data_IF_619521080015
#
_entry.id   IF_619521080015
#
_cell.length_a   1.000
_cell.length_b   1.000
_cell.length_c   1.000
_cell.angle_alpha   90.00
_cell.angle_beta   90.00
_cell.angle_gamma   90.00
#
_symmetry.space_group_name_H-M   'P 1'
#
loop_
_entity.id
_entity.type
_entity.pdbx_description
1 polymer ?
#
# COMPACT_ATOMS: atom_id res chain seq x y z
N UNK A 1 5.47 51.93 -21.49
CA UNK A 1 4.69 50.75 -21.69
C UNK A 1 5.44 49.83 -21.60
N UNK A 2 5.95 48.89 -20.61
CA UNK A 2 7.01 48.15 -20.39
C UNK A 2 6.17 46.96 -20.12
N UNK A 3 6.20 46.25 -21.50
CA UNK A 3 5.89 44.91 -21.23
C UNK A 3 6.46 43.98 -20.59
N UNK A 4 5.64 43.22 -19.32
CA UNK A 4 6.13 42.14 -18.53
C UNK A 4 6.56 40.67 -19.66
N UNK A 5 7.34 40.71 -19.61
CA UNK A 5 8.00 39.11 -20.57
C UNK A 5 7.63 38.06 -19.79
N UNK A 6 6.43 37.22 -19.60
CA UNK A 6 6.08 36.08 -19.00
C UNK A 6 7.69 34.91 -19.00
N UNK A 7 7.89 34.35 -17.63
CA UNK A 7 8.85 33.31 -17.87
C UNK A 7 8.67 32.50 -18.41
N UNK A 8 9.81 32.10 -20.07
CA UNK A 8 9.69 30.87 -19.88
C UNK A 8 9.74 29.90 -19.28
N UNK A 9 8.72 28.76 -19.93
CA UNK A 9 8.24 27.30 -19.06
C UNK A 9 9.71 26.67 -18.60
N UNK A 10 10.99 26.57 -19.17
CA UNK A 10 11.83 26.03 -18.02
C UNK A 10 12.20 26.59 -16.93
N UNK A 11 12.19 27.86 -16.91
CA UNK A 11 12.28 28.38 -15.42
C UNK A 11 11.29 28.49 -14.70
N UNK A 12 10.22 28.35 -14.82
CA UNK A 12 8.62 27.74 -14.15
C UNK A 12 8.81 26.43 -13.39
N UNK A 13 9.59 25.21 -14.47
CA UNK A 13 9.69 23.93 -14.32
C UNK A 13 10.83 24.18 -13.29
N UNK A 14 12.50 24.82 -13.39
CA UNK A 14 13.40 24.66 -12.35
C UNK A 14 12.95 25.33 -11.08
N UNK A 15 11.67 26.55 -10.96
CA UNK A 15 11.36 27.05 -10.12
C UNK A 15 10.53 26.11 -9.04
N UNK A 16 9.41 25.43 -10.02
CA UNK A 16 8.81 23.89 -9.27
C UNK A 16 9.72 23.09 -9.01
N UNK A 17 10.89 22.42 -9.17
CA UNK A 17 11.69 21.64 -8.62
C UNK A 17 12.15 21.92 -7.21
N UNK A 18 13.01 23.36 -7.54
CA UNK A 18 13.58 24.11 -6.39
C UNK A 18 12.47 23.88 -5.27
N UNK A 19 11.29 24.35 -5.48
CA UNK A 19 10.25 24.26 -4.25
C UNK A 19 9.61 22.80 -4.07
N UNK A 20 9.65 22.19 -4.59
CA UNK A 20 9.76 20.09 -4.72
C UNK A 20 10.81 20.04 -3.64
N UNK A 21 11.84 20.40 -3.75
CA UNK A 21 12.83 19.97 -3.24
C UNK A 21 13.16 20.62 -1.72
N UNK A 22 12.55 21.92 -1.33
CA UNK A 22 12.62 22.28 -0.25
C UNK A 22 11.18 22.01 0.57
N UNK A 23 9.89 21.56 -0.52
CA UNK A 23 9.25 20.49 0.47
C UNK A 23 9.93 19.26 0.67
N UNK A 24 10.38 18.58 0.05
CA UNK A 24 11.15 17.09 0.24
C UNK A 24 11.83 17.40 1.23
N UNK A 25 12.29 18.43 2.08
CA UNK A 25 13.35 18.96 3.26
C UNK A 25 12.54 18.90 4.71
N UNK A 26 11.19 19.28 4.42
CA UNK A 26 10.18 19.55 5.89
C UNK A 26 10.23 17.83 6.37
N UNK A 27 10.41 16.79 5.51
CA UNK A 27 10.43 15.32 5.97
C UNK A 27 11.45 14.64 6.48
N UNK A 28 12.48 15.19 6.95
CA UNK A 28 14.12 14.96 6.95
C UNK A 28 14.07 14.92 8.41
N UNK A 29 14.80 14.01 8.88
CA UNK A 29 15.17 13.53 10.42
C UNK A 29 16.59 13.59 10.01
N UNK A 30 17.00 14.01 11.26
CA UNK A 30 18.59 14.18 11.47
C UNK A 30 19.27 12.46 11.49
N UNK A 31 20.00 12.39 10.31
CA UNK A 31 20.52 10.68 9.90
C UNK A 31 19.45 10.76 8.07
N UNK A 32 19.16 11.14 7.55
CA UNK A 32 18.72 11.04 6.20
C UNK A 32 18.97 11.34 5.26
N UNK A 33 19.91 10.51 4.27
CA UNK A 33 21.11 11.13 3.58
C UNK A 33 20.37 11.62 2.16
N UNK A 34 20.90 12.53 1.76
CA UNK A 34 19.90 13.57 0.95
C UNK A 34 19.54 12.59 -0.37
N UNK A 35 20.60 11.61 -0.77
CA UNK A 35 20.96 11.17 -2.19
C UNK A 35 19.90 10.22 -2.28
N UNK A 36 18.77 9.88 -1.92
CA UNK A 36 17.89 8.40 -2.18
C UNK A 36 16.72 9.49 -1.96
N UNK A 37 16.43 10.78 -2.63
CA UNK A 37 14.78 11.53 -2.38
C UNK A 37 14.83 11.22 -3.90
N UNK A 38 14.16 10.41 -4.17
CA UNK A 38 13.54 10.96 -5.92
C UNK A 38 12.29 11.52 -6.19
N UNK A 39 12.17 12.64 -6.25
CA UNK A 39 11.25 13.42 -6.59
C UNK A 39 9.86 12.91 -6.91
N UNK A 40 8.97 12.85 -6.13
CA UNK A 40 7.82 12.48 -6.49
C UNK A 40 7.56 12.99 -7.68
N UNK A 41 7.12 12.34 -9.14
CA UNK A 41 7.17 12.76 -10.22
C UNK A 41 5.76 13.54 -10.21
N UNK A 42 5.57 14.50 -11.00
CA UNK A 42 4.36 15.81 -11.22
C UNK A 42 3.16 14.92 -11.27
N UNK A 43 2.12 14.70 -10.61
CA UNK A 43 1.28 13.56 -10.25
C UNK A 43 0.15 13.95 -11.75
N UNK A 44 0.44 13.38 -12.72
CA UNK A 44 -0.56 13.31 -13.69
C UNK A 44 -1.91 13.46 -12.92
N UNK A 45 -3.13 14.21 -13.85
CA UNK A 45 -4.70 14.35 -12.90
C UNK A 45 -4.75 12.99 -13.65
N UNK A 46 -6.25 12.74 -12.58
CA UNK A 46 -7.63 11.52 -13.13
C UNK A 46 -8.19 12.07 -13.89
N UNK A 47 -8.78 12.06 -15.12
CA UNK A 47 -9.92 12.40 -15.76
C UNK A 47 -10.99 11.49 -15.37
N UNK A 48 -11.89 12.31 -14.92
CA UNK A 48 -13.68 11.96 -14.19
C UNK A 48 -14.65 12.41 -14.72
N UNK A 49 -15.33 11.47 -15.78
CA UNK A 49 -16.58 11.59 -16.76
C UNK A 49 -17.27 10.90 -16.29
N UNK A 50 -18.55 11.55 -15.46
CA UNK A 50 -19.93 10.76 -14.94
C UNK A 50 -20.78 11.51 -15.45
N UNK A 51 -22.32 11.04 -15.78
CA UNK A 51 -23.28 11.40 -16.50
C UNK A 51 -23.81 12.80 -15.63
N UNK A 52 -23.99 12.28 -14.31
CA UNK A 52 -24.30 13.05 -13.57
C UNK A 52 -22.70 14.11 -12.65
N UNK A 53 -22.99 15.30 -13.62
CA UNK A 53 -22.07 16.54 -13.24
C UNK A 53 -21.69 17.21 -11.94
N UNK A 54 -22.80 16.86 -11.18
CA UNK A 54 -22.64 17.44 -9.74
C UNK A 54 -22.05 16.74 -8.71
N UNK A 55 -22.33 14.83 -9.03
CA UNK A 55 -21.95 13.82 -8.56
C UNK A 55 -19.85 14.25 -8.76
N UNK A 56 -19.39 14.18 -10.25
CA UNK A 56 -18.46 14.35 -10.57
C UNK A 56 -17.51 15.73 -9.50
N UNK A 57 -18.28 16.77 -10.01
CA UNK A 57 -17.33 17.69 -8.88
C UNK A 57 -17.03 17.70 -7.28
N UNK A 58 -18.79 16.88 -7.06
CA UNK A 58 -18.44 16.27 -5.45
C UNK A 58 -17.25 15.49 -5.05
N UNK A 59 -17.33 14.48 -5.92
CA UNK A 59 -16.12 13.27 -6.29
C UNK A 59 -14.69 14.11 -6.23
N UNK A 60 -14.13 14.82 -7.35
CA UNK A 60 -12.90 15.56 -7.63
C UNK A 60 -12.80 16.31 -6.56
N UNK A 61 -13.67 17.45 -5.81
CA UNK A 61 -13.51 17.59 -4.55
C UNK A 61 -13.00 16.60 -3.70
N UNK A 62 -13.51 16.24 -3.26
CA UNK A 62 -13.09 14.76 -2.40
C UNK A 62 -11.95 14.28 -2.39
N UNK A 63 -11.73 14.02 -3.51
CA UNK A 63 -10.30 13.30 -3.86
C UNK A 63 -9.24 14.40 -3.95
N UNK A 64 -9.09 15.28 -3.99
CA UNK A 64 -8.80 16.71 -4.28
C UNK A 64 -8.18 17.02 -2.41
N UNK A 65 -8.88 17.04 -2.04
CA UNK A 65 -8.69 17.19 -0.35
C UNK A 65 -7.87 15.78 -0.05
N UNK A 66 -7.42 14.44 -0.79
CA UNK A 66 -6.38 13.40 -0.37
C UNK A 66 -5.16 13.54 -1.03
N UNK A 67 -5.22 14.98 -1.90
CA UNK A 67 -4.36 14.47 -2.69
C UNK A 67 -3.64 14.32 -4.56
N UNK A 68 -4.70 13.71 -4.55
CA UNK A 68 -5.12 13.82 -5.96
C UNK A 68 -5.28 14.19 -6.87
N UNK A 69 -4.71 14.75 -7.96
CA UNK A 69 -5.80 16.02 -9.00
C UNK A 69 -6.41 14.91 -9.90
N UNK A 70 -7.68 15.58 -9.70
CA UNK A 70 -8.63 15.15 -9.86
C UNK A 70 -9.30 16.05 -10.95
N UNK A 71 -9.84 15.85 -12.45
CA UNK A 71 -10.29 17.05 -13.02
C UNK A 71 -11.84 16.36 -13.73
N UNK A 72 -12.86 17.17 -13.42
CA UNK A 72 -14.26 16.41 -13.79
C UNK A 72 -14.07 16.93 -15.68
N UNK A 73 -14.51 15.96 -16.16
CA UNK A 73 -14.68 16.56 -17.91
C UNK A 73 -16.30 15.74 -18.65
N UNK A 74 -17.00 16.71 -18.97
CA UNK A 74 -18.45 17.07 -18.92
C UNK A 74 -18.72 16.76 -21.02
N UNK A 75 -17.50 16.96 -21.31
CA UNK A 75 -18.05 16.12 -22.70
C UNK A 75 -16.51 15.76 -23.25
N UNK A 76 -17.17 15.06 -24.48
CA UNK A 76 -15.87 14.02 -25.29
C UNK A 76 -15.26 15.29 -25.74
N UNK A 77 -15.63 16.35 -26.12
CA UNK A 77 -14.01 17.33 -27.43
C UNK A 77 -13.33 17.93 -25.85
N UNK A 78 -14.05 17.93 -24.60
CA UNK A 78 -12.94 17.83 -23.53
C UNK A 78 -12.22 16.82 -23.01
N UNK A 79 -12.69 15.58 -23.20
CA UNK A 79 -11.48 14.92 -23.02
C UNK A 79 -10.57 14.69 -24.34
N UNK A 80 -10.87 14.42 -25.55
CA UNK A 80 -10.00 14.74 -26.32
C UNK A 80 -8.88 15.78 -26.35
N UNK A 81 -9.73 17.01 -25.85
CA UNK A 81 -8.24 18.28 -26.06
C UNK A 81 -7.66 18.06 -24.53
N UNK A 82 -8.06 17.42 -23.79
CA UNK A 82 -7.44 17.67 -21.87
C UNK A 82 -6.21 16.21 -22.32
N UNK A 83 -6.64 15.42 -22.84
CA UNK A 83 -5.92 14.05 -23.16
C UNK A 83 -4.14 14.46 -23.90
N UNK A 84 -4.96 15.57 -25.29
CA UNK A 84 -4.28 15.61 -25.90
C UNK A 84 -3.19 16.55 -25.42
N UNK A 85 -3.68 17.69 -24.74
CA UNK A 85 -2.52 18.69 -23.60
C UNK A 85 -1.67 18.41 -22.62
N UNK A 86 -2.52 16.93 -21.48
CA UNK A 86 -1.80 16.61 -20.61
C UNK A 86 -2.42 15.10 -20.49
N UNK A 87 -1.02 13.99 -21.01
CA UNK A 87 -1.44 12.75 -20.62
C UNK A 87 -2.27 12.38 -19.00
N UNK A 88 -3.32 11.72 -18.92
CA UNK A 88 -3.39 11.71 -17.43
C UNK A 88 -3.10 10.50 -16.53
N UNK A 89 -2.99 10.11 -15.39
CA UNK A 89 -2.65 9.32 -14.95
C UNK A 89 -3.77 8.03 -14.77
N UNK A 90 -4.91 8.09 -14.98
CA UNK A 90 -5.80 7.15 -15.26
C UNK A 90 -7.12 7.81 -16.06
N UNK A 91 -7.94 7.16 -16.28
CA UNK A 91 -9.12 7.84 -16.80
C UNK A 91 -10.87 7.07 -16.13
N UNK A 92 -11.82 7.67 -15.43
CA UNK A 92 -12.31 7.15 -14.79
C UNK A 92 -13.86 7.25 -15.67
N UNK A 93 -14.57 6.58 -16.37
CA UNK A 93 -15.60 6.67 -16.96
C UNK A 93 -16.69 5.89 -16.85
N UNK A 94 -18.22 6.69 -16.69
CA UNK A 94 -19.29 6.25 -16.48
C UNK A 94 -19.36 5.30 -17.79
N UNK A 95 -20.35 3.93 -18.03
CA UNK A 95 -20.22 3.12 -19.29
C UNK A 95 -21.38 3.89 -20.04
N UNK A 96 -22.30 4.73 -19.72
CA UNK A 96 -23.41 5.39 -20.42
C UNK A 96 -22.48 6.64 -20.25
N UNK A 97 -21.95 7.25 -20.51
CA UNK A 97 -21.30 8.23 -20.48
C UNK A 97 -21.63 9.10 -22.01
N UNK A 98 -22.18 10.00 -22.38
CA UNK A 98 -22.87 10.70 -23.35
C UNK A 98 -23.90 10.09 -23.83
N UNK A 99 -24.66 9.01 -23.40
CA UNK A 99 -25.22 8.10 -23.93
C UNK A 99 -25.24 6.24 -23.79
N UNK A 100 -26.11 5.63 -23.55
CA UNK A 100 -26.13 4.20 -23.39
C UNK A 100 -24.79 3.64 -24.23
N UNK A 101 -23.78 3.00 -23.44
CA UNK A 101 -22.50 2.38 -24.06
C UNK A 101 -21.93 2.91 -24.91
N UNK A 102 -21.84 4.90 -24.71
CA UNK A 102 -21.55 5.29 -25.45
C UNK A 102 -19.85 5.62 -24.92
N UNK A 103 -19.92 5.79 -23.61
CA UNK A 103 -18.76 5.82 -22.56
C UNK A 103 -17.65 4.80 -22.98
N UNK A 104 -18.06 3.79 -23.18
CA UNK A 104 -16.85 2.36 -23.44
C UNK A 104 -16.45 2.84 -24.89
N UNK A 105 -17.59 3.34 -25.90
CA UNK A 105 -16.84 3.45 -27.43
C UNK A 105 -15.71 4.76 -27.39
N UNK A 106 -16.19 5.73 -26.15
CA UNK A 106 -15.60 6.93 -26.05
C UNK A 106 -13.88 6.44 -25.04
N UNK A 107 -14.13 5.64 -24.27
CA UNK A 107 -12.76 4.75 -23.97
C UNK A 107 -12.33 4.35 -24.86
N UNK A 108 -12.64 3.50 -25.86
CA UNK A 108 -11.92 3.00 -26.92
C UNK A 108 -10.71 3.61 -28.04
N UNK A 109 -11.92 5.02 -28.30
CA UNK A 109 -11.07 5.77 -28.80
C UNK A 109 -10.02 7.22 -28.17
N UNK A 110 -9.73 7.57 -27.38
CA UNK A 110 -9.07 7.70 -26.49
C UNK A 110 -8.00 6.99 -26.07
N UNK A 111 -7.91 5.65 -26.15
CA UNK A 111 -6.66 4.77 -26.26
C UNK A 111 -5.93 4.61 -27.48
N UNK A 112 -7.27 5.19 -28.92
CA UNK A 112 -6.28 4.78 -30.06
C UNK A 112 -5.13 5.58 -30.38
N UNK A 113 -3.64 5.01 -30.78
CA UNK A 113 -2.92 5.87 -31.20
C UNK A 113 -1.76 6.54 -30.30
N UNK A 114 -2.19 5.80 -28.48
CA UNK A 114 -1.18 6.05 -27.96
C UNK A 114 -0.24 4.70 -27.86
N UNK A 115 1.11 4.98 -27.25
CA UNK A 115 1.63 4.33 -27.37
C UNK A 115 2.18 3.27 -26.11
N UNK A 116 1.48 4.10 -24.88
CA UNK A 116 1.00 3.08 -23.95
C UNK A 116 0.07 3.26 -23.55
N UNK A 117 -1.23 2.05 -23.27
CA UNK A 117 -2.71 2.74 -22.48
C UNK A 117 -2.52 3.09 -21.34
N UNK A 118 -3.90 3.99 -21.44
CA UNK A 118 -3.65 4.61 -19.99
C UNK A 118 -4.46 3.88 -19.03
N UNK A 119 -4.57 3.69 -17.84
CA UNK A 119 -5.30 3.17 -16.89
C UNK A 119 -6.91 3.64 -16.79
N UNK A 120 -7.79 2.54 -16.98
CA UNK A 120 -9.35 2.95 -16.99
C UNK A 120 -9.99 2.01 -16.57
N UNK A 121 -10.72 2.76 -15.35
CA UNK A 121 -11.93 2.41 -14.84
C UNK A 121 -13.14 2.94 -14.91
N UNK A 122 -14.19 1.52 -15.58
CA UNK A 122 -15.32 2.06 -15.90
C UNK A 122 -16.17 1.76 -14.29
N UNK A 123 -17.25 2.75 -14.77
CA UNK A 123 -18.15 2.90 -13.67
C UNK A 123 -20.16 2.71 -14.13
N UNK A 124 -20.87 2.04 -13.46
CA UNK A 124 -22.19 1.87 -14.23
C UNK A 124 -22.65 2.21 -12.34
N UNK A 125 -24.51 3.23 -12.81
CA UNK A 125 -24.78 3.11 -11.64
C UNK A 125 -25.54 2.06 -11.66
N UNK A 126 -26.15 1.16 -12.42
CA UNK A 126 -27.11 -0.31 -12.52
C UNK A 126 -25.98 -0.97 -12.46
N UNK A 127 -26.32 -2.78 -11.87
CA UNK A 127 -26.01 -3.51 -11.96
C UNK A 127 -25.38 -3.58 -13.77
N UNK A 128 -24.27 -4.27 -14.41
CA UNK A 128 -24.09 -4.15 -15.28
C UNK A 128 -24.22 -5.73 -15.43
N UNK A 129 -24.63 -6.27 -16.81
CA UNK A 129 -24.85 -7.24 -17.29
C UNK A 129 -23.20 -8.31 -17.25
N UNK A 130 -23.12 -9.39 -17.85
CA UNK A 130 -21.74 -9.99 -18.56
C UNK A 130 -21.21 -9.39 -19.86
N UNK A 131 -22.30 -8.88 -20.56
CA UNK A 131 -21.94 -8.65 -22.23
C UNK A 131 -21.05 -6.87 -21.60
N UNK A 132 -22.32 -6.57 -21.18
CA UNK A 132 -20.83 -4.67 -20.60
C UNK A 132 -20.09 -4.68 -19.75
N UNK A 133 -19.48 -6.14 -19.08
CA UNK A 133 -18.74 -5.50 -18.34
C UNK A 133 -17.49 -6.34 -19.16
N UNK A 134 -17.89 -7.44 -20.31
CA UNK A 134 -16.97 -7.89 -21.35
C UNK A 134 -16.36 -6.59 -22.34
N UNK A 135 -17.64 -5.66 -22.52
CA UNK A 135 -17.20 -5.22 -23.43
C UNK A 135 -16.23 -3.71 -22.73
N UNK A 136 -16.63 -3.35 -21.70
CA UNK A 136 -15.64 -2.48 -20.72
C UNK A 136 -13.87 -2.94 -20.83
N UNK A 137 -14.03 -4.67 -20.65
CA UNK A 137 -12.63 -5.43 -20.51
C UNK A 137 -11.97 -4.95 -21.69
N UNK A 138 -12.76 -5.06 -23.24
CA UNK A 138 -12.59 -4.98 -24.51
C UNK A 138 -11.98 -3.83 -24.87
N UNK A 139 -12.66 -2.75 -24.20
CA UNK A 139 -12.12 -1.50 -24.43
C UNK A 139 -10.63 -1.21 -23.16
N UNK A 140 -9.99 -1.90 -22.95
CA UNK A 140 -9.23 -1.73 -21.65
C UNK A 140 -8.78 -1.17 -20.48
N UNK A 141 -10.74 -1.79 -19.95
CA UNK A 141 -10.93 -1.63 -18.88
C UNK A 141 -10.08 -2.12 -17.42
N UNK A 142 -9.45 -1.80 -16.52
CA UNK A 142 -8.48 -3.37 -15.67
C UNK A 142 -9.58 -3.18 -14.15
N UNK A 143 -10.33 -1.90 -14.68
CA UNK A 143 -11.27 -2.56 -12.42
C UNK A 143 -12.70 -1.66 -13.62
N UNK A 144 -14.02 -2.02 -12.83
CA UNK A 144 -15.48 -1.98 -12.84
C UNK A 144 -16.25 -1.61 -11.45
N UNK A 145 -16.68 -0.66 -11.47
CA UNK A 145 -17.69 -0.14 -10.40
C UNK A 145 -18.97 0.04 -10.39
N UNK A 146 -19.78 -0.87 -9.64
CA UNK A 146 -21.43 -0.68 -9.68
C UNK A 146 -21.98 0.22 -8.55
N UNK A 147 -23.42 0.64 -8.52
CA UNK A 147 -23.85 1.16 -7.59
C UNK A 147 -23.34 2.59 -7.43
N UNK A 148 -23.18 2.74 -5.97
CA UNK A 148 -23.30 4.13 -5.07
C UNK A 148 -21.30 4.17 -5.16
N UNK A 149 -20.99 5.26 -6.03
CA UNK A 149 -19.37 6.06 -6.06
C UNK A 149 -18.89 6.56 -5.51
N UNK A 150 -18.60 5.85 -4.55
CA UNK A 150 -18.12 6.17 -2.84
C UNK A 150 -16.57 6.64 -3.44
N UNK A 151 -16.08 8.15 -2.93
CA UNK A 151 -14.52 8.63 -3.05
C UNK A 151 -13.58 7.54 -2.35
N UNK A 152 -13.97 7.03 -1.29
CA UNK A 152 -13.35 5.79 -0.56
C UNK A 152 -12.77 4.52 -1.45
N UNK A 153 -13.72 4.05 -1.90
CA UNK A 153 -14.01 3.15 -3.30
C UNK A 153 -12.60 3.39 -4.62
N UNK A 154 -13.28 4.50 -5.02
CA UNK A 154 -12.44 5.22 -6.14
C UNK A 154 -10.72 5.59 -6.06
N UNK A 155 -10.46 6.19 -4.61
CA UNK A 155 -9.05 6.46 -3.93
C UNK A 155 -8.50 4.74 -4.22
N UNK A 156 -8.91 3.88 -3.95
CA UNK A 156 -8.23 2.81 -3.57
C UNK A 156 -7.89 2.02 -4.63
N UNK A 157 -9.41 2.46 -5.89
CA UNK A 157 -8.71 1.40 -7.44
C UNK A 157 -7.95 2.28 -7.53
N UNK A 158 -8.08 4.11 -7.77
CA UNK A 158 -7.22 4.77 -8.44
C UNK A 158 -5.27 4.65 -8.08
N UNK A 159 -5.53 4.37 -6.50
CA UNK A 159 -4.17 4.35 -6.35
C UNK A 159 -3.22 3.23 -6.66
N UNK A 160 -4.15 1.88 -6.71
CA UNK A 160 -3.80 0.25 -7.01
C UNK A 160 -3.36 0.99 -9.31
N UNK A 161 -4.23 1.36 -9.81
CA UNK A 161 -3.95 1.86 -10.93
C UNK A 161 -3.16 2.66 -11.29
N UNK A 162 -2.87 3.93 -10.97
CA UNK A 162 -1.84 5.06 -11.01
C UNK A 162 -0.57 5.05 -10.08
N UNK A 163 -0.50 3.89 -9.07
CA UNK A 163 0.55 3.79 -8.09
C UNK A 163 1.85 3.95 -9.77
N UNK A 164 2.76 4.94 -9.78
CA UNK A 164 4.02 4.81 -10.04
C UNK A 164 4.78 4.06 -9.26
N UNK A 165 4.50 3.94 -7.66
CA UNK A 165 5.39 3.39 -6.84
C UNK A 165 5.65 1.97 -7.65
N UNK A 166 7.64 1.72 -7.76
CA UNK A 166 7.97 0.49 -7.72
C UNK A 166 7.18 -0.67 -7.30
N UNK A 167 6.73 -1.21 -7.41
CA UNK A 167 5.62 -2.33 -6.54
C UNK A 167 7.31 -2.99 -6.54
N UNK A 168 7.44 -2.73 -5.13
CA UNK A 168 9.00 -3.49 -4.22
C UNK A 168 8.81 -4.88 -5.14
N UNK A 169 10.60 -4.94 -5.62
CA UNK A 169 10.81 -6.48 -6.55
C UNK A 169 10.15 -7.84 -5.68
N UNK A 170 9.39 -8.29 -6.62
CA UNK A 170 8.90 -9.92 -5.74
C UNK A 170 10.36 -10.51 -5.29
N UNK A 171 9.87 -10.93 -3.96
CA UNK A 171 10.96 -11.53 -2.78
C UNK A 171 10.79 -12.88 -3.80
N UNK A 172 11.94 -13.82 -3.80
CA UNK A 172 11.94 -15.40 -3.87
C UNK A 172 12.85 -16.14 -3.34
N UNK A 173 12.61 -16.57 -2.38
CA UNK A 173 13.49 -17.55 -1.47
C UNK A 173 13.68 -18.78 -1.92
N UNK A 174 14.81 -19.05 -2.50
CA UNK A 174 15.24 -20.76 -3.23
C UNK A 174 15.62 -21.40 -2.39
N UNK A 175 15.65 -22.97 -2.28
CA UNK A 175 15.93 -23.50 -0.93
C UNK A 175 16.16 -24.65 -1.77
N UNK A 176 17.79 -25.08 -2.22
CA UNK A 176 18.04 -26.22 -3.07
C UNK A 176 19.35 -26.39 -2.66
N UNK A 177 19.56 -27.69 -2.56
CA UNK A 177 20.78 -28.36 -2.19
C UNK A 177 21.94 -28.06 -2.88
N UNK A 178 21.60 -28.00 -4.55
CA UNK A 178 22.69 -27.85 -5.46
C UNK A 178 22.47 -26.60 -5.71
N UNK A 179 23.67 -25.96 -4.75
CA UNK A 179 24.79 -24.92 -4.85
C UNK A 179 24.46 -23.89 -6.89
N UNK A 180 24.69 -24.97 -7.89
CA UNK A 180 24.52 -24.75 -8.96
C UNK A 180 22.92 -24.14 -9.54
N UNK A 181 22.15 -25.24 -9.38
CA UNK A 181 20.68 -25.09 -9.41
C UNK A 181 20.55 -23.68 -8.76
N UNK A 182 20.56 -23.69 -7.59
CA UNK A 182 19.93 -22.58 -6.95
C UNK A 182 20.75 -21.17 -7.61
N UNK A 183 21.70 -21.03 -8.09
CA UNK A 183 22.70 -19.91 -8.66
C UNK A 183 21.79 -20.38 -10.29
N UNK A 184 21.57 -21.39 -10.81
CA UNK A 184 21.09 -20.38 -12.29
C UNK A 184 19.29 -19.89 -11.72
N UNK A 185 18.31 -20.68 -10.93
CA UNK A 185 17.52 -20.25 -10.47
C UNK A 185 17.18 -18.24 -10.09
N UNK A 186 18.21 -18.16 -9.77
CA UNK A 186 18.47 -16.32 -8.91
C UNK A 186 18.74 -15.76 -10.43
N UNK A 187 19.83 -16.39 -10.94
CA UNK A 187 20.18 -15.67 -12.19
C UNK A 187 18.74 -14.61 -13.15
N UNK A 188 18.39 -16.37 -13.32
CA UNK A 188 17.32 -16.26 -14.36
C UNK A 188 16.01 -15.01 -13.76
N UNK A 189 15.99 -15.48 -12.40
CA UNK A 189 14.10 -14.33 -11.97
C UNK A 189 15.23 -13.10 -11.79
N UNK A 190 16.52 -12.91 -10.99
CA UNK A 190 17.08 -11.66 -10.91
C UNK A 190 17.28 -10.83 -12.62
N UNK A 191 17.41 -11.86 -13.61
CA UNK A 191 17.20 -10.93 -14.81
C UNK A 191 15.61 -10.53 -15.14
N UNK A 192 14.37 -11.13 -14.43
CA UNK A 192 13.45 -10.75 -14.72
C UNK A 192 13.00 -9.51 -13.35
N UNK A 193 14.11 -8.89 -13.13
CA UNK A 193 13.79 -7.92 -11.78
C UNK A 193 12.89 -8.58 -10.37
N UNK A 194 13.53 -9.44 -10.22
CA UNK A 194 12.82 -10.20 -8.74
C UNK A 194 13.89 -10.24 -8.02
N UNK A 195 14.35 -9.75 -6.70
CA UNK A 195 14.83 -9.97 -5.53
C UNK A 195 15.29 -11.34 -5.19
N UNK A 196 16.07 -12.21 -5.14
CA UNK A 196 16.42 -13.76 -4.73
C UNK A 196 16.96 -13.95 -3.68
N UNK A 197 17.00 -14.39 -2.64
CA UNK A 197 18.18 -15.41 -2.18
C UNK A 197 18.05 -16.41 -2.27
N UNK A 198 19.73 -17.86 -2.17
CA UNK A 198 19.37 -18.74 -2.01
C UNK A 198 20.34 -19.65 -0.81
N UNK A 199 19.16 -20.57 -0.36
CA UNK A 199 19.74 -21.31 0.84
C UNK A 199 19.88 -22.80 0.44
N UNK A 200 21.47 -23.25 0.83
CA UNK A 200 21.69 -24.48 0.20
C UNK A 200 21.15 -25.59 1.88
N UNK A 201 21.32 -24.89 2.92
CA UNK A 201 20.94 -25.87 3.69
C UNK A 201 19.90 -25.23 4.15
N UNK A 202 19.08 -26.19 4.22
CA UNK A 202 16.91 -26.25 4.86
C UNK A 202 17.03 -26.03 6.08
N UNK A 203 17.73 -26.06 7.32
CA UNK A 203 17.97 -26.09 8.78
C UNK A 203 17.50 -24.60 8.90
N UNK A 204 18.39 -24.09 8.48
CA UNK A 204 18.18 -22.57 8.44
C UNK A 204 16.93 -21.75 8.04
N UNK A 205 16.02 -22.55 7.02
CA UNK A 205 14.95 -22.05 6.61
C UNK A 205 14.01 -20.94 7.42
N UNK A 206 13.53 -21.61 8.13
CA UNK A 206 12.76 -21.18 9.45
C UNK A 206 13.47 -18.95 9.67
N UNK A 207 14.62 -18.81 10.18
CA UNK A 207 15.43 -17.92 10.42
C UNK A 207 15.64 -17.06 9.44
N UNK A 208 15.76 -17.66 7.96
CA UNK A 208 15.92 -17.29 6.77
C UNK A 208 14.65 -16.37 6.23
N UNK A 209 13.55 -17.11 6.40
CA UNK A 209 12.12 -16.34 6.50
C UNK A 209 12.03 -15.15 7.06
N UNK A 210 12.50 -15.36 7.99
CA UNK A 210 11.64 -14.05 8.83
C UNK A 210 12.91 -12.90 8.94
N UNK A 211 14.00 -13.27 8.51
CA UNK A 211 14.81 -11.90 7.31
C UNK A 211 14.57 -11.21 6.52
N UNK A 212 14.06 -12.59 5.31
CA UNK A 212 14.20 -12.04 4.19
C UNK A 212 12.34 -12.25 3.68
N UNK A 213 11.80 -12.28 4.45
CA UNK A 213 10.28 -12.61 3.88
C UNK A 213 9.90 -12.42 2.97
N UNK A 214 10.19 -13.32 2.20
CA UNK A 214 9.65 -13.88 1.22
C UNK A 214 8.15 -13.80 0.62
N UNK A 215 8.14 -13.54 -0.88
CA UNK A 215 6.96 -13.03 -1.21
C UNK A 215 6.29 -14.30 -1.98
N UNK A 216 7.64 -15.13 -2.47
CA UNK A 216 7.32 -16.88 -2.71
C UNK A 216 8.65 -17.75 -2.15
N UNK A 217 8.25 -19.05 -2.29
CA UNK A 217 9.29 -19.79 -1.91
C UNK A 217 9.63 -21.05 -3.13
N UNK A 218 10.70 -21.43 -3.93
CA UNK A 218 11.25 -21.99 -4.23
C UNK A 218 12.04 -23.52 -3.60
N UNK A 219 11.24 -24.39 -3.76
CA UNK A 219 11.71 -25.72 -2.97
C UNK A 219 12.30 -26.93 -3.73
N UNK A 220 13.05 -27.10 -3.34
CA UNK A 220 13.84 -28.70 -4.56
C UNK A 220 12.84 -29.96 -3.49
N UNK A 221 12.44 -31.24 -4.16
CA UNK A 221 11.79 -31.53 -3.48
C UNK A 221 12.70 -32.48 -2.42
N UNK A 222 13.89 -32.63 -3.29
CA UNK A 222 14.56 -33.73 -2.49
C UNK A 222 15.87 -32.85 -1.84
N UNK A 223 15.94 -32.63 -0.77
CA UNK A 223 17.62 -32.15 0.34
C UNK A 223 18.06 -33.27 0.90
N UNK A 224 19.16 -33.12 1.19
CA UNK A 224 19.97 -33.45 2.05
C UNK A 224 19.07 -32.99 3.55
N UNK A 225 19.17 -33.94 4.59
CA UNK A 225 18.40 -33.58 6.14
C UNK A 225 16.74 -33.29 6.28
N UNK A 226 15.92 -32.87 5.02
CA UNK A 226 14.94 -33.16 4.79
C UNK A 226 14.58 -33.15 3.84
N UNK A 227 12.98 -33.53 3.07
CA UNK A 227 12.40 -33.35 2.03
C UNK A 227 12.16 -32.22 2.16
N UNK A 228 11.51 -31.69 0.69
CA UNK A 228 10.59 -30.33 0.44
C UNK A 228 8.97 -30.39 0.98
N UNK A 229 8.51 -31.64 0.92
CA UNK A 229 7.40 -31.53 1.56
C UNK A 229 7.16 -31.55 2.93
N UNK A 230 7.89 -32.22 3.53
CA UNK A 230 8.58 -32.16 5.29
C UNK A 230 8.46 -30.84 5.63
N UNK A 231 9.78 -29.94 5.12
CA UNK A 231 9.97 -28.53 5.07
C UNK A 231 8.82 -27.51 4.74
N UNK A 232 7.87 -28.01 3.94
CA UNK A 232 6.53 -27.51 3.67
C UNK A 232 5.88 -27.46 4.91
N UNK A 233 5.39 -28.38 4.93
CA UNK A 233 4.90 -28.56 6.79
C UNK A 233 4.95 -28.10 7.99
N UNK A 234 6.85 -28.05 7.77
CA UNK A 234 7.44 -26.74 8.89
C UNK A 234 6.97 -25.77 8.40
N UNK A 235 7.50 -24.92 7.55
CA UNK A 235 7.04 -23.72 6.78
C UNK A 235 5.34 -23.32 7.42
N UNK A 236 4.39 -24.05 6.97
CA UNK A 236 3.06 -23.89 7.07
C UNK A 236 1.93 -24.03 9.09
N UNK A 237 3.09 -24.43 9.45
CA UNK A 237 2.83 -24.59 10.83
C UNK A 237 3.13 -23.48 11.69
N UNK A 238 3.42 -22.25 10.96
CA UNK A 238 3.97 -21.48 11.45
C UNK A 238 2.78 -20.18 10.63
N UNK A 239 1.71 -19.49 11.40
CA UNK A 239 0.35 -18.78 11.06
C UNK A 239 1.20 -17.86 9.86
N UNK A 240 2.32 -16.38 9.83
CA UNK A 240 2.64 -15.92 9.27
C UNK A 240 2.85 -16.48 7.85
N UNK A 241 3.15 -17.40 7.26
CA UNK A 241 3.84 -18.32 6.08
C UNK A 241 2.50 -18.81 5.14
N UNK A 242 1.47 -19.29 6.10
CA UNK A 242 0.57 -20.44 5.64
C UNK A 242 0.01 -19.27 4.22
N UNK A 243 0.15 -17.90 4.33
CA UNK A 243 0.16 -17.16 2.72
C UNK A 243 1.05 -17.73 1.94
N UNK A 244 2.28 -17.70 1.89
CA UNK A 244 3.74 -17.29 0.85
C UNK A 244 3.39 -18.90 0.00
N UNK A 245 3.07 -18.39 -1.41
CA UNK A 245 3.21 -19.80 -2.31
C UNK A 245 4.55 -20.01 -2.04
N UNK A 246 4.32 -21.69 -2.29
CA UNK A 246 5.55 -22.77 -1.84
C UNK A 246 5.54 -23.52 -3.43
N UNK A 247 6.43 -23.47 -4.36
CA UNK A 247 6.83 -24.07 -5.52
C UNK A 247 8.05 -24.79 -5.33
N UNK A 248 7.16 -26.52 -5.99
CA UNK A 248 8.37 -27.51 -6.26
C UNK A 248 9.21 -27.55 -7.06
N UNK A 249 10.28 -27.65 -7.33
CA UNK A 249 10.87 -27.55 -8.61
C UNK A 249 11.02 -29.25 -7.97
N UNK A 250 11.47 -30.01 -9.47
CA UNK A 250 11.50 -31.49 -9.16
C UNK A 250 11.98 -32.30 -10.63
N UNK A 251 12.63 -33.15 -10.46
CA UNK A 251 13.29 -34.44 -11.66
C UNK A 251 12.45 -35.46 -12.23
N UNK A 252 11.28 -35.22 -11.13
CA UNK A 252 10.22 -36.58 -10.91
C UNK A 252 9.37 -36.22 -11.94
N UNK A 253 9.07 -37.19 -12.95
CA UNK A 253 8.15 -37.23 -13.67
C UNK A 253 6.57 -37.99 -13.07
N UNK A 254 6.64 -38.62 -12.38
CA UNK A 254 5.44 -39.14 -11.77
C UNK A 254 4.17 -38.12 -10.94
N UNK A 255 3.24 -38.34 -11.86
CA UNK A 255 1.97 -37.50 -11.58
C UNK A 255 1.38 -38.19 -9.83
N UNK A 256 1.90 -39.06 -9.57
CA UNK A 256 0.77 -39.69 -8.43
C UNK A 256 1.32 -38.65 -7.20
N UNK A 257 3.23 -38.66 -7.25
CA UNK A 257 4.06 -38.19 -6.41
C UNK A 257 4.14 -37.01 -6.22
N UNK A 258 3.77 -36.25 -7.52
CA UNK A 258 3.65 -34.63 -7.54
C UNK A 258 2.04 -34.55 -6.65
N UNK A 259 1.37 -34.99 -7.22
CA UNK A 259 0.31 -34.82 -6.16
C UNK A 259 0.01 -34.93 -4.81
N UNK A 260 0.79 -36.07 -4.50
CA UNK A 260 0.84 -36.52 -3.19
C UNK A 260 1.61 -35.12 -2.53
N UNK A 261 3.10 -34.47 -2.87
CA UNK A 261 3.83 -33.52 -2.83
C UNK A 261 3.17 -32.04 -2.47
N UNK A 262 1.92 -31.63 -3.01
CA UNK A 262 0.83 -30.58 -3.45
C UNK A 262 0.28 -30.81 -2.34
N UNK A 263 -0.49 -31.91 -1.76
CA UNK A 263 -1.55 -32.25 -0.43
C UNK A 263 -0.57 -31.47 0.83
N UNK A 264 0.83 -32.12 0.65
CA UNK A 264 1.92 -31.14 1.67
C UNK A 264 1.87 -29.71 2.22
N UNK A 265 1.40 -29.41 1.47
CA UNK A 265 1.31 -27.65 1.65
C UNK A 265 2.16 -26.70 0.38
N UNK A 266 2.19 -27.48 -0.93
CA UNK A 266 2.81 -27.12 -1.98
C UNK A 266 1.61 -26.24 -2.38
N UNK A 267 1.45 -24.92 -3.31
CA UNK A 267 1.12 -24.20 -4.28
C UNK A 267 1.16 -24.62 -5.75
N UNK A 268 2.10 -24.68 -6.30
CA UNK A 268 2.46 -25.30 -7.59
C UNK A 268 3.70 -26.17 -7.69
N UNK A 269 3.97 -27.12 -8.98
CA UNK A 269 5.07 -27.95 -9.18
C UNK A 269 5.84 -27.67 -10.71
N UNK A 270 7.24 -27.50 -10.85
CA UNK A 270 7.44 -28.09 -12.13
C UNK A 270 8.33 -28.67 -12.09
N UNK A 271 8.34 -29.57 -13.26
CA UNK A 271 9.29 -30.46 -14.12
C UNK A 271 10.83 -30.04 -14.24
N UNK A 272 11.53 -30.34 -13.12
CA UNK A 272 12.98 -29.95 -14.44
C UNK A 272 13.42 -30.58 -15.57
N UNK A 273 13.98 -30.57 -16.71
CA UNK A 273 14.14 -29.10 -16.82
C UNK A 273 13.50 -28.00 -17.33
N UNK A 274 13.34 -26.48 -16.56
CA UNK A 274 12.20 -25.93 -16.81
C UNK A 274 12.82 -24.85 -18.03
N UNK A 275 12.17 -23.97 -18.55
CA UNK A 275 12.31 -23.23 -19.28
C UNK A 275 12.41 -22.08 -18.85
N UNK A 276 13.38 -21.06 -19.19
CA UNK A 276 13.35 -19.34 -18.40
C UNK A 276 12.35 -18.97 -18.29
N UNK A 277 11.43 -18.74 -19.30
CA UNK A 277 10.26 -18.26 -19.34
C UNK A 277 9.10 -18.49 -18.75
N UNK A 278 9.09 -20.17 -18.68
CA UNK A 278 8.23 -20.41 -17.78
C UNK A 278 8.07 -20.34 -16.10
N UNK A 279 9.34 -20.68 -15.82
CA UNK A 279 10.07 -20.31 -14.58
C UNK A 279 9.26 -18.84 -14.15
N UNK A 280 9.84 -17.72 -15.10
CA UNK A 280 9.64 -16.28 -14.48
C UNK A 280 8.39 -15.87 -14.72
N UNK A 281 7.65 -16.94 -15.45
CA UNK A 281 6.13 -16.28 -15.97
C UNK A 281 5.59 -17.12 -14.52
N UNK A 282 5.40 -18.17 -14.28
CA UNK A 282 4.48 -18.91 -13.12
C UNK A 282 5.30 -18.28 -11.39
N UNK A 283 6.13 -18.07 -11.33
CA UNK A 283 6.78 -17.24 -9.86
C UNK A 283 6.09 -15.62 -10.26
N UNK A 284 6.22 -15.05 -11.03
CA UNK A 284 5.85 -13.78 -10.89
C UNK A 284 4.30 -13.88 -10.74
N UNK A 285 3.20 -14.97 -11.47
CA UNK A 285 1.78 -14.65 -11.24
C UNK A 285 1.37 -15.40 -9.81
N UNK A 286 2.48 -15.92 -9.27
CA UNK A 286 2.07 -16.78 -7.78
C UNK A 286 2.58 -15.81 -7.18
N UNK A 287 3.56 -15.35 -7.20
CA UNK A 287 3.95 -14.42 -6.00
C UNK A 287 2.25 -12.95 -6.18
N UNK A 288 2.63 -12.53 -6.93
CA UNK A 288 1.72 -11.31 -7.56
C UNK A 288 0.58 -11.42 -6.84
N UNK A 289 -0.52 -12.29 -7.43
CA UNK A 289 -1.38 -13.41 -6.85
C UNK A 289 -1.66 -13.03 -5.54
N UNK A 290 -0.95 -14.02 -4.70
CA UNK A 290 -0.26 -14.12 -3.49
C UNK A 290 -0.08 -12.43 -2.13
N UNK A 291 0.58 -11.54 -3.29
CA UNK A 291 0.84 -10.46 -2.62
C UNK A 291 -0.29 -9.75 -2.29
N UNK A 292 -1.34 -10.11 -3.83
CA UNK A 292 -2.34 -9.34 -4.11
C UNK A 292 -3.76 -9.55 -2.55
N UNK A 293 -3.79 -11.14 -3.05
CA UNK A 293 -4.64 -11.59 -1.66
C UNK A 293 -3.87 -11.09 -0.58
N UNK A 294 -2.78 -11.26 0.16
CA UNK A 294 -2.32 -10.65 1.42
C UNK A 294 -2.88 -9.25 1.53
N UNK A 295 -2.87 -8.46 0.68
CA UNK A 295 -2.86 -6.71 0.57
C UNK A 295 -4.24 -6.94 0.98
N UNK A 296 -4.90 -7.07 0.81
CA UNK A 296 -6.68 -7.31 1.34
C UNK A 296 -7.09 -7.70 2.50
N UNK A 297 -5.93 -8.89 2.81
CA UNK A 297 -6.32 -9.41 4.51
C UNK A 297 -5.21 -9.00 5.29
N UNK A 298 -4.34 -7.93 4.98
CA UNK A 298 -3.59 -7.11 5.82
C UNK A 298 -4.15 -6.18 6.43
N UNK A 299 -4.97 -5.57 5.36
CA UNK A 299 -5.27 -4.12 5.55
C UNK A 299 -6.70 -3.47 5.95
N UNK A 300 -7.06 -2.69 6.87
CA UNK A 300 -7.94 -2.32 7.82
C UNK A 300 -9.37 -1.56 6.49
N UNK A 301 -10.99 -2.17 6.56
CA UNK A 301 -11.65 -1.98 5.03
C UNK A 301 -11.70 -0.40 4.95
N UNK A 302 -11.89 0.31 6.38
CA UNK A 302 -12.43 1.67 6.22
C UNK A 302 -11.17 2.67 5.86
N UNK A 303 -10.20 2.14 6.79
CA UNK A 303 -9.00 3.32 5.97
C UNK A 303 -7.90 3.27 5.21
N UNK A 304 -7.74 1.80 4.57
CA UNK A 304 -6.43 1.26 3.94
C UNK A 304 -5.17 1.39 4.56
N UNK A 305 -5.76 1.40 5.92
CA UNK A 305 -3.96 1.61 6.51
C UNK A 305 -3.57 -0.16 6.90
N UNK A 306 -2.97 -0.54 7.81
CA UNK A 306 -2.71 -2.07 8.25
C UNK A 306 -3.58 -2.27 9.28
N UNK A 307 -3.99 -3.44 9.05
CA UNK A 307 -5.15 -3.86 10.41
C UNK A 307 -4.03 -4.32 11.51
N UNK A 308 -5.18 -4.49 12.93
CA UNK A 308 -4.76 -4.82 13.72
C UNK A 308 -3.14 -5.75 14.05
N UNK A 309 -3.74 -7.03 13.19
CA UNK A 309 -3.05 -7.96 13.17
C UNK A 309 -1.36 -8.13 12.76
N UNK A 310 -1.57 -7.18 11.10
CA UNK A 310 -0.58 -7.05 10.68
C UNK A 310 0.24 -5.93 11.41
N UNK A 311 -0.31 -4.84 12.12
CA UNK A 311 0.78 -3.57 12.87
C UNK A 311 1.70 -4.39 13.49
N UNK A 312 0.75 -5.15 14.25
CA UNK A 312 1.92 -6.18 15.59
C UNK A 312 2.79 -6.40 15.01
N UNK A 313 2.61 -7.78 13.89
CA UNK A 313 3.43 -8.56 13.26
C UNK A 313 5.04 -7.66 12.42
N UNK A 314 4.71 -6.73 11.93
CA UNK A 314 5.70 -5.02 11.67
C UNK A 314 6.13 -4.79 13.13
N UNK A 315 5.68 -4.39 13.84
CA UNK A 315 6.20 -4.23 15.40
C UNK A 315 7.13 -5.12 15.77
N UNK A 316 6.93 -6.31 15.80
CA UNK A 316 7.66 -7.49 15.40
C UNK A 316 8.65 -7.86 15.37
N UNK A 317 8.58 -7.47 14.05
CA UNK A 317 9.76 -7.98 12.95
C UNK A 317 10.69 -6.59 12.85
N UNK A 318 10.24 -5.31 13.02
CA UNK A 318 10.88 -4.01 12.98
C UNK A 318 12.32 -4.32 15.05
N UNK A 319 11.26 -5.05 15.19
CA UNK A 319 11.91 -4.83 16.82
C UNK A 319 13.70 -6.09 17.04
N UNK A 320 12.84 -7.48 15.75
CA UNK A 320 14.02 -8.23 15.92
C UNK A 320 15.29 -7.13 14.79
N UNK A 321 14.87 -6.68 13.79
CA UNK A 321 15.89 -5.94 12.82
C UNK A 321 16.64 -4.89 13.71
N UNK A 322 15.60 -3.95 14.51
CA UNK A 322 16.52 -3.14 15.11
C UNK A 322 17.50 -3.51 16.48
N UNK A 323 17.36 -4.51 17.48
CA UNK A 323 18.08 -4.80 18.13
C UNK A 323 19.22 -5.65 17.80
N UNK A 324 19.31 -6.35 15.92
CA UNK A 324 20.06 -6.93 15.51
C UNK A 324 21.22 -5.43 14.92
N UNK A 325 20.87 -4.15 14.57
CA UNK A 325 21.40 -3.77 13.40
C UNK A 325 21.56 -2.29 14.83
N UNK A 326 21.62 -2.28 16.00
CA UNK A 326 21.72 -1.53 16.91
C UNK A 326 20.92 0.06 16.64
N UNK A 327 19.73 -0.35 16.03
CA UNK A 327 18.88 0.70 15.37
C UNK A 327 18.13 1.26 16.31
N UNK A 328 17.50 2.62 16.85
CA UNK A 328 16.47 2.98 17.45
C UNK A 328 14.76 2.49 17.07
N UNK A 329 14.27 1.88 17.86
CA UNK A 329 12.60 1.79 17.08
C UNK A 329 11.85 2.25 17.99
N UNK A 330 10.96 3.12 17.78
CA UNK A 330 10.21 3.65 18.50
C UNK A 330 8.46 3.29 17.62
N UNK A 331 7.25 2.96 19.13
CA UNK A 331 6.05 2.56 18.90
C UNK A 331 5.22 3.44 19.60
N UNK A 332 4.19 3.69 18.71
CA UNK A 332 2.88 5.01 19.43
C UNK A 332 1.73 4.02 18.91
N UNK A 333 1.03 4.48 20.19
CA UNK A 333 -0.64 3.94 20.13
C UNK A 333 -1.05 5.37 20.19
N UNK A 334 -2.30 5.74 19.42
CA UNK A 334 -3.11 7.05 18.94
C UNK A 334 -4.42 6.37 19.21
N UNK A 335 -6.01 7.17 20.12
CA UNK A 335 -6.81 7.55 20.07
C UNK A 335 -7.29 8.67 19.70
N UNK A 336 -8.71 8.62 19.10
CA UNK A 336 -9.18 10.32 18.99
C UNK A 336 -9.83 10.14 19.82
N UNK A 337 -9.86 11.57 20.43
CA UNK A 337 -10.56 12.12 21.43
C UNK A 337 -11.75 11.93 21.45
N UNK A 338 -12.52 11.66 22.78
CA UNK A 338 -14.16 11.77 22.87
C UNK A 338 -14.92 11.20 21.15
N UNK A 339 -14.22 10.32 20.77
CA UNK A 339 -15.05 9.65 19.38
C UNK A 339 -16.28 9.24 19.64
N UNK A 340 -16.35 8.90 20.87
CA UNK A 340 -18.13 8.47 21.17
C UNK A 340 -18.92 9.05 21.05
N UNK A 341 -18.77 10.86 21.82
CA UNK A 341 -19.55 12.05 21.57
C UNK A 341 -19.86 12.34 20.09
N UNK A 342 -18.65 12.32 19.56
CA UNK A 342 -18.68 12.38 17.98
C UNK A 342 -19.67 11.43 16.85
N UNK A 343 -20.04 10.30 17.57
CA UNK A 343 -20.62 9.16 16.83
C UNK A 343 -22.38 9.57 17.60
N UNK A 344 -21.95 10.15 18.34
CA UNK A 344 -23.77 10.31 19.30
C UNK A 344 -24.09 11.39 18.73
N UNK A 345 -23.40 11.86 18.25
CA UNK A 345 -24.23 13.91 18.40
C UNK A 345 -24.60 13.98 16.66
N UNK A 346 -23.42 13.30 15.82
CA UNK A 346 -23.41 13.14 14.25
C UNK A 346 -23.44 12.17 13.23
N UNK A 347 -23.65 10.68 14.32
CA UNK A 347 -23.51 9.84 14.00
C UNK A 347 -22.33 9.21 12.90
N UNK A 348 -22.40 7.83 12.94
CA UNK A 348 -21.35 6.73 12.29
C UNK A 348 -20.71 7.69 11.11
N UNK A 349 -21.89 7.75 9.71
CA UNK A 349 -20.92 8.53 9.05
C UNK A 349 -19.71 9.68 9.05
N UNK A 350 -20.43 10.58 10.04
CA UNK A 350 -19.24 11.64 10.77
C UNK A 350 -17.86 11.11 10.98
N UNK A 351 -18.24 10.28 12.14
CA UNK A 351 -17.31 9.61 12.82
C UNK A 351 -16.23 8.58 11.91
N UNK A 352 -16.78 8.08 10.83
CA UNK A 352 -15.70 7.73 10.01
C UNK A 352 -15.05 8.46 8.73
N UNK A 353 -15.88 10.06 8.84
CA UNK A 353 -15.09 10.51 7.96
C UNK A 353 -13.86 11.46 8.93
N UNK A 354 -13.63 11.07 10.62
CA UNK A 354 -12.55 11.39 11.11
C UNK A 354 -11.72 10.59 11.06
N UNK A 355 -12.48 9.35 10.90
CA UNK A 355 -10.88 8.02 10.68
C UNK A 355 -10.35 8.16 9.76
N UNK A 356 -11.22 8.15 8.80
CA UNK A 356 -10.23 8.11 7.41
C UNK A 356 -9.40 9.75 7.03
N UNK A 357 -10.08 10.86 7.76
CA UNK A 357 -8.81 12.28 7.64
C UNK A 357 -7.81 11.92 8.44
N UNK A 358 -7.96 11.39 9.46
CA UNK A 358 -6.84 10.66 10.76
C UNK A 358 -5.50 9.88 10.12
N UNK A 359 -6.26 8.80 9.14
CA UNK A 359 -5.70 7.76 8.53
C UNK A 359 -4.69 8.00 7.79
N UNK A 360 -4.96 9.32 6.61
CA UNK A 360 -5.17 9.81 5.27
C UNK A 360 -3.77 11.03 5.85
N UNK A 361 -4.05 12.09 6.91
CA UNK A 361 -3.15 12.45 7.86
C UNK A 361 -1.82 12.19 8.12
N UNK A 362 -1.85 11.50 8.56
CA UNK A 362 -0.88 9.87 9.16
C UNK A 362 -0.29 9.91 7.67
N UNK A 363 -0.12 8.82 6.81
CA UNK A 363 0.33 8.91 5.61
C UNK A 363 0.28 9.85 5.10
N UNK A 364 0.40 11.20 5.11
CA UNK A 364 0.87 11.90 4.39
C UNK A 364 2.31 13.03 5.04
N UNK A 365 2.23 12.78 6.48
CA UNK A 365 3.27 13.57 7.37
C UNK A 365 4.64 12.27 8.32
N UNK A 366 4.11 11.13 7.65
CA UNK A 366 4.54 9.88 8.28
C UNK A 366 5.47 9.36 7.07
N UNK A 367 7.26 8.52 7.45
CA UNK A 367 7.73 8.06 6.27
C UNK A 367 7.06 6.94 5.37
N UNK A 368 7.60 6.61 4.23
CA UNK A 368 7.18 5.15 3.70
C UNK A 368 7.53 4.36 4.71
N UNK A 369 8.90 4.28 5.32
CA UNK A 369 9.27 3.40 6.28
C UNK A 369 8.62 3.33 7.33
N UNK A 370 7.65 4.37 7.71
CA UNK A 370 7.14 4.16 8.89
C UNK A 370 5.57 3.42 8.69
N UNK A 371 5.25 2.54 9.63
CA UNK A 371 4.17 1.70 9.40
C UNK A 371 3.20 1.93 10.31
N UNK A 372 2.16 2.35 9.30
CA UNK A 372 0.87 2.84 9.97
C UNK A 372 -0.28 1.53 10.54
N UNK A 373 -0.79 1.07 11.42
CA UNK A 373 -2.45 0.39 11.22
C UNK A 373 -2.95 0.92 11.81
N UNK A 374 -4.91 0.90 11.75
CA UNK A 374 -5.73 0.76 12.74
C UNK A 374 -6.09 -0.34 13.83
N UNK A 375 -5.27 0.08 14.79
CA UNK A 375 -5.60 -1.34 15.85
C UNK A 375 -6.87 -1.39 16.10
N UNK A 376 -7.91 -0.45 16.41
CA UNK A 376 -9.05 -0.92 17.09
C UNK A 376 -9.51 0.46 16.53
N UNK A 377 -11.72 0.55 16.59
CA UNK A 377 -12.35 1.36 16.38
C UNK A 377 -12.15 3.02 15.77
N UNK A 378 -11.29 3.29 16.78
CA UNK A 378 -10.57 5.04 16.77
C UNK A 378 -9.47 4.40 16.94
N UNK A 379 -8.70 3.65 17.58
CA UNK A 379 -7.27 3.65 17.53
C UNK A 379 -6.52 3.45 16.76
N UNK A 380 -5.43 4.08 16.32
CA UNK A 380 -4.01 3.84 15.69
C UNK A 380 -2.73 3.28 16.06
N UNK A 381 -2.03 2.15 15.37
CA UNK A 381 -0.91 1.41 15.70
C UNK A 381 0.42 2.31 14.86
N UNK A 382 1.39 3.20 15.20
CA UNK A 382 2.55 3.44 14.52
C UNK A 382 3.76 2.51 14.96
N UNK A 383 4.89 1.88 14.20
CA UNK A 383 5.48 1.79 14.20
C UNK A 383 6.98 2.28 13.30
N UNK A 384 7.88 2.97 14.14
CA UNK A 384 9.05 4.06 13.58
C UNK A 384 9.69 3.76 13.39
N UNK A 385 10.69 2.56 12.37
CA UNK A 385 11.63 2.13 12.53
C UNK A 385 13.43 3.24 12.89
N UNK A 386 14.25 3.04 12.73
CA UNK A 386 15.49 4.08 12.92
C UNK A 386 15.02 5.16 13.21
N UNK A 387 13.96 5.23 14.53
CA UNK A 387 13.73 6.55 14.94
C UNK A 387 13.55 6.40 16.77
N UNK A 388 14.51 7.73 17.56
CA UNK A 388 14.35 7.56 18.68
C UNK A 388 13.30 8.51 19.32
N UNK A 389 13.06 8.32 20.51
CA UNK A 389 12.03 8.85 21.47
C UNK A 389 11.79 9.65 21.63
N UNK A 390 12.54 11.01 21.48
CA UNK A 390 12.74 12.28 21.25
C UNK A 390 11.97 12.67 19.86
N UNK A 391 12.61 11.97 18.27
CA UNK A 391 12.13 12.53 17.24
C UNK A 391 11.07 12.08 16.98
N UNK A 392 10.16 10.83 17.81
CA UNK A 392 8.99 10.09 17.51
C UNK A 392 7.68 11.29 18.06
N UNK A 393 8.26 11.54 19.20
CA UNK A 393 7.59 12.47 20.29
C UNK A 393 6.74 13.83 19.63
N UNK A 394 8.43 14.74 19.19
CA UNK A 394 8.21 15.46 18.08
C UNK A 394 7.09 15.44 16.88
N UNK A 395 6.97 14.41 16.16
CA UNK A 395 6.52 14.65 14.98
C UNK A 395 5.09 13.73 15.14
N UNK A 396 4.83 13.22 16.19
CA UNK A 396 3.76 13.04 16.72
C UNK A 396 2.84 14.40 17.24
N UNK A 397 3.84 14.93 18.14
CA UNK A 397 3.21 16.09 18.64
C UNK A 397 3.09 17.13 17.52
N UNK A 398 3.40 17.23 16.26
CA UNK A 398 3.20 18.52 15.48
C UNK A 398 2.00 17.90 14.75
N UNK A 399 2.22 16.56 14.09
CA UNK A 399 0.90 16.05 13.82
C UNK A 399 -0.64 16.05 14.60
N UNK A 400 -0.44 15.94 16.04
CA UNK A 400 -1.92 16.14 16.45
C UNK A 400 -1.72 17.84 16.90
N UNK A 401 -1.19 18.95 16.84
CA UNK A 401 -1.85 20.27 16.58
C UNK A 401 -2.25 20.18 15.59
N UNK A 402 -1.88 19.90 14.22
CA UNK A 402 -1.97 20.20 12.50
C UNK A 402 -3.80 19.37 12.70
N UNK A 403 -3.60 18.15 13.47
CA UNK A 403 -5.04 17.52 13.26
C UNK A 403 -6.05 18.24 13.84
N UNK A 404 -6.02 18.76 15.26
CA UNK A 404 -6.86 19.50 15.84
C UNK A 404 -7.25 20.86 15.51
N UNK A 405 -6.79 21.21 14.00
CA UNK A 405 -7.12 22.58 13.47
C UNK A 405 -7.67 22.18 12.42
N UNK A 406 -7.94 21.21 12.37
CA UNK A 406 -8.91 20.53 11.08
C UNK A 406 -10.73 20.74 11.40
N UNK A 407 -11.16 21.80 10.42
CA UNK A 407 -12.45 21.67 10.71
C UNK A 407 -13.25 20.56 9.89
N UNK A 408 -14.50 19.73 10.87
CA UNK A 408 -15.17 18.69 9.49
C UNK A 408 -16.57 19.71 9.60
N UNK A 409 -17.07 19.91 8.08
CA UNK A 409 -18.39 20.47 8.42
C UNK A 409 -19.50 19.52 8.69
N UNK A 410 -19.91 20.37 9.25
CA UNK A 410 -20.90 19.89 10.51
C UNK A 410 -22.39 20.10 10.96
N UNK A 411 -23.62 20.28 10.88
CA UNK A 411 -24.69 21.20 11.37
C UNK A 411 -24.80 20.73 12.94
N UNK A 412 -25.04 21.82 13.72
CA UNK A 412 -24.85 22.88 13.59
C UNK A 412 -24.38 24.02 13.27
N UNK A 413 -22.93 23.47 13.92
CA UNK A 413 -21.55 24.08 13.92
C UNK A 413 -20.23 23.04 13.10
N UNK A 414 -19.20 23.73 12.59
CA UNK A 414 -18.28 22.58 12.40
C UNK A 414 -17.87 21.69 13.76
N UNK A 415 -17.46 20.53 13.75
CA UNK A 415 -16.82 19.95 14.19
C UNK A 415 -15.24 19.67 14.23
N UNK A 416 -14.37 20.04 15.45
CA UNK A 416 -13.10 20.02 15.49
C UNK A 416 -12.75 18.11 16.70
N UNK A 417 -12.10 18.25 16.03
CA UNK A 417 -11.58 16.88 16.88
C UNK A 417 -10.19 16.74 17.35
N UNK A 418 -9.63 16.28 18.26
CA UNK A 418 -7.74 15.89 18.99
C UNK A 418 -7.76 14.49 18.94
N UNK A 419 -6.63 14.22 19.38
CA UNK A 419 -5.98 12.80 19.61
C UNK A 419 -5.32 13.25 20.62
N UNK A 420 -4.98 11.84 21.34
CA UNK A 420 -3.98 11.86 22.11
C UNK A 420 -3.20 10.80 22.27
N UNK A 421 -2.30 10.38 22.43
CA UNK A 421 -1.08 9.26 21.86
C UNK A 421 -0.04 9.14 23.00
N UNK A 422 0.44 7.85 23.08
CA UNK A 422 1.83 7.44 23.60
C UNK A 422 2.26 6.90 22.99
N UNK A 423 3.59 6.85 23.18
CA UNK A 423 5.25 6.83 22.39
C UNK A 423 5.92 6.20 23.44
N UNK A 424 6.57 5.07 22.82
CA UNK A 424 7.79 4.20 23.79
C UNK A 424 8.89 3.79 23.02
N UNK A 425 9.97 3.82 23.11
CA UNK A 425 11.22 3.03 22.11
C UNK A 425 11.38 1.47 22.80
N UNK A 426 11.89 1.19 21.68
CA UNK A 426 12.49 -0.42 22.58
C UNK A 426 13.85 -0.14 23.29
N UNK A 427 13.36 -0.78 24.56
CA UNK A 427 14.70 -1.01 25.18
C UNK A 427 15.38 -2.43 24.67
N UNK A 428 16.20 -2.92 26.00
CA UNK A 428 16.27 -4.63 25.99
C UNK A 428 15.85 -5.96 26.61
N UNK A 429 14.64 -4.85 27.49
CA UNK A 429 13.94 -5.48 28.25
C UNK A 429 12.60 -6.04 27.54
N UNK A 430 12.52 -5.12 26.74
CA UNK A 430 11.07 -5.12 25.73
C UNK A 430 10.83 -6.11 24.76
N UNK A 431 9.75 -6.56 24.80
CA UNK A 431 9.38 -7.54 23.41
C UNK A 431 8.28 -6.44 22.63
N UNK A 432 8.15 -7.00 21.73
CA UNK A 432 7.29 -6.26 20.73
C UNK A 432 5.63 -6.83 21.35
N UNK A 433 5.31 -7.13 22.62
CA UNK A 433 3.85 -7.16 22.76
C UNK A 433 4.26 -6.41 24.04
N UNK A 434 4.91 -6.06 24.94
CA UNK A 434 5.40 -5.44 26.10
C UNK A 434 5.08 -3.81 25.86
N UNK A 435 6.10 -3.90 24.54
CA UNK A 435 6.32 -2.28 23.98
C UNK A 435 4.65 -1.74 23.52
N UNK A 436 3.93 -2.59 23.37
CA UNK A 436 2.95 -2.27 23.21
C UNK A 436 1.65 -1.93 24.24
N UNK A 437 2.17 -3.13 25.11
CA UNK A 437 1.57 -2.65 26.46
C UNK A 437 1.58 -1.50 27.05
N UNK A 438 3.36 -0.87 27.14
CA UNK A 438 3.42 -0.03 27.66
C UNK A 438 3.23 1.56 26.86
N UNK A 439 3.15 1.70 25.26
CA UNK A 439 2.47 2.33 24.56
C UNK A 439 0.61 2.90 25.00
N UNK A 440 0.07 1.31 24.99
CA UNK A 440 -1.11 1.81 25.69
C UNK A 440 -1.55 2.61 26.96
N UNK A 441 -0.36 2.39 28.06
CA UNK A 441 -0.20 2.88 29.12
C UNK A 441 -0.03 4.49 29.42
N UNK A 442 0.47 4.61 28.33
CA UNK A 442 0.96 6.11 27.72
C UNK A 442 0.05 6.94 27.46
N UNK A 443 -0.70 5.95 26.29
CA UNK A 443 -1.73 6.79 25.97
C UNK A 443 -2.94 7.24 27.36
N UNK A 444 -2.86 5.86 28.11
CA UNK A 444 -4.31 5.72 29.13
C UNK A 444 -3.64 7.45 29.96
N UNK A 445 -2.24 7.46 30.41
CA UNK A 445 -1.79 8.16 30.96
C UNK A 445 -2.39 10.16 30.34
N UNK A 446 -2.39 9.93 28.85
CA UNK A 446 -2.43 11.49 27.93
C UNK A 446 -3.94 11.58 27.87
N UNK A 447 -5.00 10.26 27.97
CA UNK A 447 -6.16 10.95 28.11
C UNK A 447 -6.59 11.07 29.51
N UNK A 448 -5.99 10.74 30.49
CA UNK A 448 -5.97 11.43 32.27
C UNK A 448 -5.36 12.75 32.52
N UNK A 449 -4.49 12.72 31.42
CA UNK A 449 -3.53 14.47 31.69
C UNK A 449 -4.84 15.76 31.10
N UNK A 450 -5.85 15.12 30.52
CA UNK A 450 -6.48 16.22 29.44
C UNK A 450 -7.13 16.14 28.30
N UNK A 451 -6.24 14.63 27.80
CA UNK A 451 -6.59 14.71 26.54
C UNK A 451 -5.73 15.52 25.17
N UNK A 452 -5.42 15.41 23.97
CA UNK A 452 -4.97 16.22 23.11
C UNK A 452 -3.72 16.18 23.40
N UNK A 453 -2.47 15.74 24.01
CA UNK A 453 -1.15 15.40 24.08
C UNK A 453 -0.70 14.36 23.87
N UNK A 454 0.43 13.91 23.67
CA UNK A 454 1.60 13.09 23.78
C UNK A 454 2.27 12.59 24.86
N UNK A 455 2.37 11.57 25.13
CA UNK A 455 3.07 10.99 26.76
C UNK A 455 4.31 10.05 26.02
N UNK A 456 5.62 10.08 26.62
CA UNK A 456 6.18 9.25 26.06
C UNK A 456 6.78 8.79 27.36
N UNK A 457 7.25 7.30 27.28
CA UNK A 457 7.45 6.51 28.83
C UNK A 457 9.42 6.22 28.34
N UNK A 458 10.14 7.05 28.94
CA UNK A 458 11.62 6.67 29.09
C UNK A 458 11.78 5.08 29.35
N UNK A 459 13.00 4.66 28.81
CA UNK A 459 13.58 3.42 29.04
C UNK A 459 13.81 3.37 30.22
#
# INVERSE_FOLDING_TARGET
MTQAAEPSQERLKQELDHLLQRLSRTRLRKGDQLDQLTLPPARRPVYLLLRDHERAERLAQQLEFFGLSVQPLFSVDALLASVAEQAPSAIVMDVDFSGPGCGMQLAAQAQSGLEQPIPLLFFSLHEADTPTRLAAVRAGGQAFLTGTLEASSLLEKLEIMTSTVPLEPLRVLIIDDSRTQALHTERVLGSAGMITRSLTDPIRAMAELADFQPDLIILDLYMPACSGPELAKVIRHNDRYVSVPIIYLSAEDDLDKQLDAMSEGGDDFLTKPIRSRHLITTVRNRAARARHLRSRMVRDSLTGLYNHTHILQLLEDCSFRARREGQPLSFAMLDIDHFKKINDRHGHPMGDRVIKSLALFLKQRLRKTDFIGRYGGEEFAIVMPNTALDAAHKVLDEIRRRFAEILYPAQPCDLQCTFSAGVVQLDDELDALSMASTADEALYRAKHAGRNCVVRVEP
#
